data_IF_058687809096
#
_entry.id   IF_058687809096
#
_cell.length_a   1.000
_cell.length_b   1.000
_cell.length_c   1.000
_cell.angle_alpha   90.00
_cell.angle_beta   90.00
_cell.angle_gamma   90.00
#
_symmetry.space_group_name_H-M   'P 1'
#
loop_
_entity.id
_entity.type
_entity.pdbx_description
1 polymer ?
#
# COMPACT_ATOMS: atom_id res chain seq x y z
N UNK A 1 17.63 9.13 2.52
CA UNK A 1 16.51 8.07 2.37
C UNK A 1 15.73 7.98 1.17
N UNK A 2 16.05 8.80 0.49
CA UNK A 2 14.86 8.64 -1.39
C UNK A 2 16.21 7.32 -2.03
N UNK A 3 16.63 7.02 -0.95
CA UNK A 3 17.69 6.17 -1.90
C UNK A 3 17.32 4.04 -1.44
N UNK A 4 16.55 4.23 -0.92
CA UNK A 4 16.30 2.85 0.01
C UNK A 4 15.06 2.32 -0.84
N UNK A 5 14.02 3.07 -0.89
CA UNK A 5 12.62 2.78 -1.63
C UNK A 5 12.84 2.54 -2.89
N UNK A 6 13.75 3.09 -3.50
CA UNK A 6 14.05 3.52 -4.86
C UNK A 6 14.46 2.54 -5.53
N UNK A 7 14.88 1.32 -5.79
CA UNK A 7 15.39 -0.15 -6.78
C UNK A 7 14.07 -1.03 -6.67
N UNK A 8 13.30 -1.16 -5.13
CA UNK A 8 12.31 -1.96 -5.24
C UNK A 8 11.36 -1.58 -5.69
N UNK A 9 10.94 -0.01 -5.36
CA UNK A 9 9.55 0.92 -6.26
C UNK A 9 9.58 0.99 -7.78
N UNK A 10 11.21 0.57 -8.08
CA UNK A 10 11.66 0.87 -9.76
C UNK A 10 10.80 -0.59 -10.29
N UNK A 11 11.19 -1.84 -9.53
CA UNK A 11 11.10 -2.84 -9.69
C UNK A 11 9.59 -3.40 -9.96
N UNK A 12 8.74 -2.72 -9.14
CA UNK A 12 7.21 -2.89 -8.96
C UNK A 12 6.39 -2.08 -10.19
N UNK A 13 6.99 -1.05 -10.38
CA UNK A 13 6.72 -0.09 -11.43
C UNK A 13 6.40 -0.60 -12.46
N UNK A 14 7.49 -1.42 -12.93
CA UNK A 14 8.36 -1.98 -14.17
C UNK A 14 7.24 -2.95 -14.46
N UNK A 15 7.55 -4.01 -13.33
CA UNK A 15 6.54 -5.27 -13.43
C UNK A 15 4.83 -4.35 -13.57
N UNK A 16 4.51 -3.08 -13.07
CA UNK A 16 3.05 -2.87 -13.30
C UNK A 16 2.74 -2.19 -14.97
N UNK A 17 4.08 -1.68 -15.06
CA UNK A 17 3.48 -1.08 -16.73
C UNK A 17 3.63 -2.31 -18.15
N UNK A 18 3.75 -3.88 -17.46
CA UNK A 18 4.14 -4.10 -18.66
C UNK A 18 2.35 -5.28 -18.64
N UNK A 19 1.78 -4.86 -17.06
CA UNK A 19 0.48 -6.01 -16.91
C UNK A 19 -1.28 -5.07 -17.37
N UNK A 20 -1.39 -4.11 -17.02
CA UNK A 20 -2.79 -3.49 -17.15
C UNK A 20 -2.98 -2.60 -18.33
N UNK A 21 -4.37 -2.27 -18.08
CA UNK A 21 -5.01 -0.89 -18.45
C UNK A 21 -4.20 0.29 -17.92
N UNK A 22 -4.20 1.47 -18.64
CA UNK A 22 -3.23 2.63 -18.55
C UNK A 22 -3.96 3.18 -17.20
N UNK A 23 -5.10 3.03 -16.69
CA UNK A 23 -5.95 3.82 -16.19
C UNK A 23 -5.75 2.89 -14.63
N UNK A 24 -5.55 1.57 -14.49
CA UNK A 24 -5.43 0.51 -13.76
C UNK A 24 -3.73 1.14 -13.14
N UNK A 25 -2.87 1.20 -14.35
CA UNK A 25 -1.60 1.17 -13.92
C UNK A 25 -0.86 2.58 -13.07
N UNK A 26 -1.86 3.69 -13.58
CA UNK A 26 -2.00 5.01 -12.86
C UNK A 26 -2.28 4.65 -12.04
N UNK A 27 -3.14 4.14 -11.45
CA UNK A 27 -3.55 4.01 -10.23
C UNK A 27 -2.65 3.42 -9.22
N UNK A 28 -2.28 2.18 -9.27
CA UNK A 28 -1.59 1.81 -8.47
C UNK A 28 0.18 2.02 -8.98
N UNK A 29 0.39 3.10 -9.72
CA UNK A 29 1.68 3.38 -9.84
C UNK A 29 1.59 5.07 -8.53
N UNK A 30 0.66 5.84 -8.19
CA UNK A 30 0.06 6.80 -7.80
C UNK A 30 0.36 6.31 -6.18
N UNK A 31 -0.63 4.95 -5.59
CA UNK A 31 -0.48 4.26 -4.59
C UNK A 31 0.70 3.77 -4.14
N UNK A 32 1.72 3.25 -5.33
CA UNK A 32 2.97 2.63 -4.57
C UNK A 32 3.97 4.54 -4.23
N UNK A 33 3.86 5.27 -5.19
CA UNK A 33 4.68 6.45 -4.75
C UNK A 33 4.43 7.41 -4.09
N UNK A 34 3.41 6.79 -3.57
CA UNK A 34 2.33 7.63 -2.33
C UNK A 34 3.04 6.65 -0.69
N UNK A 35 3.14 5.45 -1.20
CA UNK A 35 3.23 4.35 0.39
C UNK A 35 5.09 4.44 0.45
N UNK A 36 5.71 4.46 -0.74
CA UNK A 36 7.26 4.81 -0.72
C UNK A 36 7.71 5.78 0.22
N UNK A 37 6.88 7.00 -0.33
CA UNK A 37 6.96 8.37 0.78
C UNK A 37 6.39 8.11 2.32
N UNK A 38 5.52 7.87 2.15
CA UNK A 38 5.01 7.28 3.55
C UNK A 38 6.33 6.14 4.09
N UNK A 39 6.27 5.12 3.80
CA UNK A 39 7.89 4.39 4.52
C UNK A 39 8.67 4.83 4.91
N UNK A 40 9.15 6.09 3.97
CA UNK A 40 10.26 6.47 3.75
C UNK A 40 10.47 7.26 5.24
N UNK A 41 9.38 8.07 5.73
CA UNK A 41 9.09 9.04 6.85
C UNK A 41 9.19 7.74 7.80
N UNK A 42 7.88 6.90 7.61
CA UNK A 42 8.29 5.58 8.83
C UNK A 42 9.11 4.85 9.22
N UNK A 43 10.52 4.89 8.38
CA UNK A 43 11.52 4.53 9.04
C UNK A 43 12.48 5.70 9.66
N UNK A 44 12.29 6.70 9.10
CA UNK A 44 12.98 7.95 10.25
C UNK A 44 13.53 7.86 11.71
N UNK A 45 13.95 8.61 12.36
CA UNK A 45 14.28 8.10 13.76
C UNK A 45 12.65 8.55 14.66
N UNK A 46 12.06 9.70 13.81
CA UNK A 46 11.03 10.25 14.44
C UNK A 46 9.71 9.62 13.67
N UNK A 47 9.97 8.81 13.04
CA UNK A 47 8.56 7.87 12.57
C UNK A 47 8.06 6.20 13.35
N UNK A 48 7.18 5.81 12.83
CA UNK A 48 6.60 5.15 13.52
C UNK A 48 6.96 3.63 13.42
N UNK A 49 8.19 3.66 12.58
CA UNK A 49 9.22 2.25 12.31
C UNK A 49 10.46 2.46 12.71
N UNK A 50 10.94 4.00 13.13
CA UNK A 50 11.85 4.24 13.21
C UNK A 50 12.84 3.92 14.41
N UNK A 51 12.26 2.83 15.07
CA UNK A 51 13.49 2.25 15.62
C UNK A 51 13.66 0.71 15.38
N UNK A 52 13.05 0.00 14.28
CA UNK A 52 13.60 -0.84 13.28
C UNK A 52 14.00 -0.05 11.81
N UNK A 53 14.39 0.86 11.57
CA UNK A 53 14.76 1.11 10.89
C UNK A 53 16.47 0.41 10.13
N UNK A 54 16.87 0.26 10.97
CA UNK A 54 18.37 -0.48 10.85
C UNK A 54 18.43 -1.93 10.62
N UNK A 55 16.99 -2.13 10.15
CA UNK A 55 16.63 -3.86 9.74
C UNK A 55 16.04 -3.52 8.00
N UNK A 56 15.51 -2.22 7.67
CA UNK A 56 15.12 -1.95 6.27
C UNK A 56 16.22 -1.98 5.15
N UNK A 57 16.14 -3.72 5.05
CA UNK A 57 17.41 -3.68 3.46
C UNK A 57 16.53 -3.53 2.56
N UNK A 58 16.89 -3.45 1.39
CA UNK A 58 16.12 -2.62 -0.21
C UNK A 58 14.78 -3.89 -0.18
N UNK A 59 15.50 -5.00 -0.05
CA UNK A 59 14.77 -6.10 -0.19
C UNK A 59 13.32 -6.00 0.76
N UNK A 60 13.77 -6.12 1.90
CA UNK A 60 12.28 -6.14 2.74
C UNK A 60 11.52 -4.56 2.77
N UNK A 61 12.03 -3.63 2.60
CA UNK A 61 11.63 -2.35 1.61
C UNK A 61 10.84 -2.86 0.85
N UNK A 62 10.80 -3.53 -0.03
CA UNK A 62 10.26 -4.09 -1.33
C UNK A 62 8.62 -4.60 -0.54
N UNK A 63 9.52 -6.01 -0.35
CA UNK A 63 7.80 -6.51 1.01
C UNK A 63 6.86 -5.89 1.97
N UNK A 64 7.59 -4.79 2.36
CA UNK A 64 6.65 -3.54 3.12
C UNK A 64 5.81 -2.64 2.01
N UNK A 65 6.25 -2.76 1.17
CA UNK A 65 5.60 -1.80 -0.09
C UNK A 65 4.92 -2.62 -0.45
N UNK A 66 4.48 -3.98 -0.88
CA UNK A 66 3.40 -4.81 -1.30
C UNK A 66 2.27 -4.69 0.07
N UNK A 67 3.15 -4.74 1.46
CA UNK A 67 1.86 -4.75 2.44
C UNK A 67 0.98 -3.69 2.25
N UNK A 68 1.73 -2.83 2.19
CA UNK A 68 1.42 -1.46 2.29
C UNK A 68 0.22 -0.88 1.01
N UNK A 69 0.48 -1.75 -0.22
CA UNK A 69 -0.09 -1.49 -1.32
C UNK A 69 -1.29 -2.62 -1.27
N UNK A 70 -1.38 -3.22 -0.79
CA UNK A 70 -2.27 -4.38 -0.22
C UNK A 70 -3.50 -3.11 0.02
N UNK A 71 -3.30 -2.93 1.47
CA UNK A 71 -3.51 -2.34 2.76
C UNK A 71 -4.41 -0.84 1.89
N UNK A 72 -3.50 -0.18 0.92
CA UNK A 72 -4.33 1.32 0.73
C UNK A 72 -5.48 0.72 -0.42
N UNK A 73 -5.23 -0.15 -1.63
CA UNK A 73 -6.20 -0.54 -2.59
C UNK A 73 -7.28 -1.15 -1.49
N UNK A 74 -7.05 -1.85 -0.59
CA UNK A 74 -8.43 -2.40 0.33
C UNK A 74 -9.28 -0.89 0.66
N UNK A 75 -8.44 -0.19 0.89
CA UNK A 75 -8.85 1.43 1.81
C UNK A 75 -10.08 1.65 0.85
N UNK A 76 -9.51 1.55 -0.30
CA UNK A 76 -10.06 2.77 -1.38
C UNK A 76 -11.36 1.64 -2.70
N UNK A 77 -10.88 0.26 -2.02
CA UNK A 77 -12.05 0.00 -2.84
C UNK A 77 -13.09 -0.38 -2.53
N UNK A 78 -13.88 0.66 -1.60
CA UNK A 78 -15.50 0.85 -1.24
C UNK A 78 -16.47 2.10 -2.45
N UNK A 79 -15.94 2.52 -3.66
CA UNK A 79 -16.37 3.28 -3.90
C UNK A 79 -16.63 3.24 -5.61
N UNK A 80 -16.03 3.89 -6.33
CA UNK A 80 -15.38 4.15 -7.69
C UNK A 80 -14.61 2.71 -7.93
N UNK A 81 -13.59 2.77 -7.28
CA UNK A 81 -12.68 1.28 -7.05
C UNK A 81 -13.65 0.18 -7.34
N UNK A 82 -15.01 -0.03 -7.23
CA UNK A 82 -15.14 -1.38 -6.59
C UNK A 82 -15.69 -1.72 -8.05
N UNK A 83 -15.97 -1.07 -8.86
CA UNK A 83 -16.21 -1.37 -10.50
C UNK A 83 -14.66 -1.40 -11.15
N UNK A 84 -13.22 -1.27 -10.66
CA UNK A 84 -12.40 -1.97 -11.20
C UNK A 84 -11.80 -2.87 -10.52
N UNK A 85 -12.55 -3.27 -9.05
CA UNK A 85 -11.76 -4.10 -8.08
C UNK A 85 -11.10 -5.81 -8.89
N UNK A 86 -11.91 -6.29 -9.60
CA UNK A 86 -11.50 -6.91 -10.33
C UNK A 86 -9.82 -6.92 -10.94
N UNK A 87 -9.91 -6.29 -11.67
CA UNK A 87 -8.43 -5.88 -12.80
C UNK A 87 -7.88 -5.08 -12.11
N UNK A 88 -8.09 -4.29 -10.81
CA UNK A 88 -6.84 -3.95 -10.19
C UNK A 88 -6.05 -5.73 -8.91
N UNK A 89 -7.01 -6.16 -8.81
CA UNK A 89 -6.67 -7.28 -8.21
C UNK A 89 -5.84 -8.22 -8.96
N UNK A 90 -5.95 -8.53 -9.93
CA UNK A 90 -5.35 -9.53 -10.76
C UNK A 90 -3.76 -8.59 -10.89
N UNK A 91 -3.69 -7.52 -11.53
CA UNK A 91 -2.69 -6.46 -12.05
C UNK A 91 -1.98 -6.37 -10.32
N UNK A 92 -2.02 -6.48 -9.24
CA UNK A 92 -1.57 -6.52 -7.92
C UNK A 92 -1.12 -7.47 -7.63
N UNK A 93 -1.69 -8.74 -7.84
CA UNK A 93 -1.31 -9.99 -7.81
C UNK A 93 -0.16 -10.44 -8.38
N UNK A 94 -0.40 -9.92 -10.10
CA UNK A 94 0.97 -10.31 -10.87
C UNK A 94 2.02 -9.41 -10.69
N UNK A 95 1.98 -8.02 -10.15
CA UNK A 95 2.87 -7.00 -9.76
C UNK A 95 3.33 -7.33 -8.68
N UNK A 96 2.95 -8.31 -7.14
CA UNK A 96 3.89 -8.49 -6.58
C UNK A 96 3.51 -9.67 -6.68
N UNK A 97 3.88 -10.67 -7.39
CA UNK A 97 4.28 -12.06 -7.53
C UNK A 97 2.97 -13.17 -6.60
N UNK A 98 2.08 -12.56 -6.49
CA UNK A 98 0.78 -13.32 -5.71
C UNK A 98 0.06 -14.44 -6.31
N UNK A 99 -0.08 -15.53 -5.60
CA UNK A 99 -1.57 -15.99 -6.36
C UNK A 99 -2.50 -15.11 -6.26
N UNK A 100 -3.72 -14.95 -6.85
CA UNK A 100 -4.89 -14.20 -6.70
C UNK A 100 -5.89 -14.73 -5.66
N UNK A 101 -5.83 -16.25 -5.35
CA UNK A 101 -5.80 -16.94 -3.76
C UNK A 101 -5.55 -16.11 -2.84
N UNK A 102 -4.02 -15.93 -2.87
CA UNK A 102 -3.20 -15.70 -1.60
C UNK A 102 -3.67 -14.06 -1.62
N UNK A 103 -3.62 -13.12 -2.34
CA UNK A 103 -3.97 -12.27 -2.41
C UNK A 103 -5.23 -12.27 -1.51
N UNK A 104 -6.37 -12.64 -2.00
CA UNK A 104 -7.28 -12.41 -1.36
C UNK A 104 -7.50 -12.65 -0.03
N UNK A 105 -6.91 -13.77 0.78
CA UNK A 105 -6.80 -14.15 1.56
C UNK A 105 -5.99 -13.20 2.73
N UNK A 106 -4.97 -12.84 2.10
CA UNK A 106 -4.63 -11.18 2.55
C UNK A 106 -5.75 -10.14 2.74
N UNK A 107 -6.28 -9.43 1.74
CA UNK A 107 -7.23 -8.66 1.85
C UNK A 107 -8.16 -8.79 3.07
N UNK A 108 -8.57 -10.41 2.98
CA UNK A 108 -9.73 -10.44 4.20
C UNK A 108 -8.92 -10.77 5.76
N UNK A 109 -7.98 -10.98 5.77
CA UNK A 109 -6.86 -11.17 7.25
C UNK A 109 -7.14 -9.76 7.72
N UNK A 110 -7.23 -8.57 6.82
CA UNK A 110 -7.57 -6.96 7.87
C UNK A 110 -8.59 -6.86 8.18
N UNK A 111 -9.80 -7.39 7.00
CA UNK A 111 -11.44 -7.40 7.54
C UNK A 111 -11.94 -8.11 8.76
N UNK A 112 -10.95 -9.11 8.93
CA UNK A 112 -11.38 -10.60 9.89
C UNK A 112 -10.31 -10.18 11.33
N UNK A 113 -10.16 -8.64 11.29
CA UNK A 113 -8.98 -8.81 12.58
C UNK A 113 -9.55 -8.79 13.65
N UNK A 114 -10.02 -8.79 14.90
CA UNK A 114 -10.24 -8.91 16.35
C UNK A 114 -9.60 -7.59 16.59
N UNK A 115 -8.73 -6.49 15.83
CA UNK A 115 -8.36 -5.43 16.36
C UNK A 115 -8.81 -4.53 15.14
N UNK A 116 -8.03 -3.14 15.50
CA UNK A 116 -8.45 -2.54 14.02
C UNK A 116 -7.41 -3.06 12.89
N UNK A 117 -8.09 -2.62 11.12
CA UNK A 117 -7.55 -2.85 10.10
C UNK A 117 -5.59 -2.24 10.39
N UNK A 118 -5.29 -0.94 11.12
CA UNK A 118 -4.13 -0.60 11.04
C UNK A 118 -3.13 -0.99 11.99
N UNK A 119 -3.74 -1.96 13.08
CA UNK A 119 -2.94 -2.82 14.03
C UNK A 119 -2.23 -3.75 13.22
N UNK A 120 -3.35 -4.47 12.20
CA UNK A 120 -2.74 -5.61 11.58
C UNK A 120 -1.72 -5.42 10.64
N UNK A 121 -2.32 -3.99 9.73
CA UNK A 121 -1.22 -3.48 8.96
C UNK A 121 0.38 -3.13 9.61
N UNK A 122 0.17 -2.47 10.67
CA UNK A 122 1.85 -2.22 11.89
C UNK A 122 1.94 -3.82 12.11
N UNK A 123 2.12 -4.85 12.44
CA UNK A 123 2.10 -5.91 13.08
C UNK A 123 2.90 -6.61 11.43
N UNK A 124 2.35 -6.24 10.48
CA UNK A 124 2.50 -7.21 8.83
C UNK A 124 4.01 -6.41 8.51
N UNK A 125 4.22 -4.63 8.95
CA UNK A 125 4.99 -4.16 8.68
C UNK A 125 6.55 -4.59 9.48
N UNK A 126 5.94 -4.72 10.38
CA UNK A 126 7.08 -5.30 11.51
C UNK A 126 7.74 -6.41 11.31
N UNK A 127 6.94 -7.44 10.74
CA UNK A 127 6.71 -9.23 10.55
C UNK A 127 7.48 -8.61 8.98
N UNK A 128 7.29 -7.56 8.11
CA UNK A 128 8.16 -7.53 7.04
C UNK A 128 9.73 -7.24 6.87
N UNK A 129 9.64 -6.26 8.55
CA UNK A 129 11.28 -5.89 8.52
C UNK A 129 12.11 -7.57 9.64
N UNK A 130 11.09 -7.92 9.35
CA UNK A 130 11.88 -9.18 10.09
C UNK A 130 12.20 -9.02 11.84
N UNK A 131 11.37 -7.77 12.35
CA UNK A 131 11.36 -7.29 13.95
C UNK A 131 10.22 -8.20 14.81
N UNK A 132 10.39 -8.06 16.43
CA UNK A 132 9.59 -9.35 17.07
C UNK A 132 8.27 -8.36 17.00
N UNK A 133 7.26 -9.81 17.32
CA UNK A 133 6.03 -9.39 17.47
C UNK A 133 5.60 -8.58 18.53
N UNK A 134 5.23 -7.38 18.11
CA UNK A 134 5.06 -6.31 18.83
C UNK A 134 3.88 -6.55 20.10
N UNK A 135 3.85 -5.91 21.75
CA UNK A 135 2.57 -6.58 22.18
C UNK A 135 1.72 -5.48 21.60
N UNK A 136 0.29 -5.47 21.78
CA UNK A 136 -0.71 -4.54 21.30
C UNK A 136 -0.56 -3.05 22.68
N UNK A 137 -0.39 -1.82 21.81
CA UNK A 137 -0.72 -0.79 22.62
C UNK A 137 -1.42 0.24 21.58
N UNK A 138 -2.63 0.80 22.48
CA UNK A 138 -3.17 1.79 21.13
C UNK A 138 -3.06 3.23 21.33
N UNK A 139 -1.92 2.96 22.16
CA UNK A 139 -1.09 4.53 21.29
C UNK A 139 -0.67 4.36 19.91
N UNK A 140 0.60 3.08 19.77
CA UNK A 140 0.93 2.85 19.33
C UNK A 140 0.11 2.88 17.72
N UNK A 141 -1.06 2.23 17.88
CA UNK A 141 -1.79 1.92 16.68
C UNK A 141 -2.85 3.18 16.47
N UNK A 142 -3.40 3.82 17.51
CA UNK A 142 -3.76 5.34 17.15
C UNK A 142 -3.50 5.81 16.13
N UNK A 143 -1.52 6.08 16.73
CA UNK A 143 -0.58 6.70 15.86
C UNK A 143 -0.63 6.50 14.45
N UNK A 144 -0.35 5.24 14.79
CA UNK A 144 0.59 4.75 13.28
C UNK A 144 -1.11 4.69 12.36
N UNK A 145 -2.54 4.44 12.81
CA UNK A 145 -3.44 4.63 11.94
C UNK A 145 -3.42 5.91 11.54
N UNK A 146 -3.39 6.70 12.27
CA UNK A 146 -3.34 7.78 12.17
C UNK A 146 -2.56 8.91 11.13
N UNK A 147 -1.45 8.68 10.84
CA UNK A 147 -0.40 9.10 10.62
C UNK A 147 -0.88 8.68 8.86
N UNK A 148 -0.76 7.04 8.83
CA UNK A 148 -0.98 6.29 7.23
C UNK A 148 -2.68 6.93 6.77
N UNK A 149 -3.43 6.43 7.76
CA UNK A 149 -4.71 6.79 6.73
C UNK A 149 -4.86 8.28 6.79
N UNK A 150 -4.33 9.33 6.90
CA UNK A 150 -3.82 10.24 6.99
C UNK A 150 -3.70 11.25 6.34
N UNK A 151 -2.38 10.28 5.77
CA UNK A 151 -1.14 11.02 4.48
C UNK A 151 -2.17 9.93 3.24
N UNK A 152 -2.64 8.98 3.31
CA UNK A 152 -2.86 7.83 1.87
C UNK A 152 -3.76 8.63 1.40
N UNK A 153 -4.97 9.51 2.69
CA UNK A 153 -6.30 9.95 1.90
C UNK A 153 -6.15 11.02 1.46
N UNK A 154 -5.34 11.73 1.25
CA UNK A 154 -4.75 12.70 0.56
C UNK A 154 -4.56 12.53 -0.93
N UNK A 155 -4.18 10.94 -1.25
CA UNK A 155 -4.17 10.86 -2.95
C UNK A 155 -5.44 10.21 -3.02
N UNK A 156 -6.26 9.83 -2.02
CA UNK A 156 -7.89 9.63 -2.62
C UNK A 156 -8.70 10.02 -3.82
N UNK A 157 -8.73 11.31 -3.07
CA UNK A 157 -9.66 12.50 -3.94
C UNK A 157 -9.08 12.88 -5.15
N UNK A 158 -7.51 13.06 -5.57
CA UNK A 158 -6.80 13.43 -6.72
C UNK A 158 -7.06 11.58 -7.50
N UNK A 159 -7.15 10.78 -6.76
CA UNK A 159 -7.24 9.38 -7.59
C UNK A 159 -8.89 9.24 -8.33
N UNK A 160 -9.77 9.69 -7.47
CA UNK A 160 -10.96 10.02 -7.79
C UNK A 160 -11.31 11.07 -9.04
N UNK A 161 -10.65 11.87 -8.34
CA UNK A 161 -10.94 12.79 -10.01
C UNK A 161 -9.96 12.59 -11.40
N UNK A 162 -8.98 12.13 -11.42
CA UNK A 162 -8.93 11.43 -12.09
C UNK A 162 -9.25 10.08 -13.54
N UNK A 163 -9.76 9.43 -12.49
CA UNK A 163 -11.01 8.38 -12.70
C UNK A 163 -12.21 8.80 -13.03
N UNK A 164 -12.58 9.80 -12.87
CA UNK A 164 -13.57 10.92 -12.93
C UNK A 164 -13.74 11.19 -14.41
N UNK A 165 -12.58 11.73 -14.81
CA UNK A 165 -12.14 12.87 -16.07
C UNK A 165 -11.77 11.93 -17.10
N UNK A 166 -11.44 10.50 -16.71
CA UNK A 166 -11.29 9.12 -18.03
C UNK A 166 -12.68 8.58 -18.46
N UNK A 167 -13.64 8.95 -17.54
CA UNK A 167 -14.73 8.20 -17.78
C UNK A 167 -15.87 9.52 -18.54
N UNK A 168 -15.24 10.69 -18.11
CA UNK A 168 -16.12 11.38 -18.79
C UNK A 168 -15.99 11.32 -20.57
N UNK A 169 -17.66 11.02 -21.54
CA UNK A 169 -17.58 11.15 -22.43
C UNK A 169 -16.64 12.11 -23.34
N UNK A 170 -15.81 12.02 -24.38
CA UNK A 170 -15.30 13.06 -24.99
C UNK A 170 -16.11 13.90 -25.47
N UNK A 171 -17.22 15.24 -25.67
CA UNK A 171 -17.53 16.17 -26.30
C UNK A 171 -16.94 16.49 -27.75
N UNK A 172 -17.43 15.66 -28.60
CA UNK A 172 -17.56 16.11 -29.93
C UNK A 172 -18.13 17.55 -30.16
#
# INVERSE_FOLDING_TARGET
MRRMAGPGLRKLKGKLRQAGSPTAVSMLSTLLDANAEFLAYALTKSGPLGDYADLATPQLVEVCLASLLIYSVNLFARDEFAKNDGELVALMAATLGLGPVELMLKRDALRKTPRSEEWMLYTWLLKDLGAPKPSFDNRIEAGFGYQYVGYISQYRDMIEEQLRSESAPAHE
#
